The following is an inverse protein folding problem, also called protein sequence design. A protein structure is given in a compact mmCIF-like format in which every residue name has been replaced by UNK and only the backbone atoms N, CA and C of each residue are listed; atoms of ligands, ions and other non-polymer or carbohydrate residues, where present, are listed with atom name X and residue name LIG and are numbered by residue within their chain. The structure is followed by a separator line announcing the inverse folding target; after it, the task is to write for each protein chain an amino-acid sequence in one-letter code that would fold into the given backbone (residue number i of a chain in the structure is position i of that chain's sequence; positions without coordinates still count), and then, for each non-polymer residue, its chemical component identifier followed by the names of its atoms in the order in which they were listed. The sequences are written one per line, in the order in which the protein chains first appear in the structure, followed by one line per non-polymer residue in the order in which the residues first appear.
data_IF_858844472889
#
_entry.id   IF_858844472889
#
_cell.length_a   1.000
_cell.length_b   1.000
_cell.length_c   1.000
_cell.angle_alpha   90.00
_cell.angle_beta   90.00
_cell.angle_gamma   90.00
#
_symmetry.space_group_name_H-M   'P 1'
#
loop_
_entity.id
_entity.type
_entity.pdbx_description
1 polymer ?
#
# COMPACT_ATOMS: atom_id res chain seq x y z
N UNK A 1 18.14 -15.01 -0.60
CA UNK A 1 18.34 -14.19 0.73
C UNK A 1 18.43 -12.82 0.67
N UNK A 2 17.48 -11.85 0.73
CA UNK A 2 17.48 -10.78 0.37
C UNK A 2 18.51 -9.14 1.21
N UNK A 3 19.61 -8.71 0.47
CA UNK A 3 20.64 -8.11 0.95
C UNK A 3 19.66 -6.86 1.87
N UNK A 4 18.17 -6.75 1.78
CA UNK A 4 17.61 -5.60 2.35
C UNK A 4 17.50 -6.38 3.74
N UNK A 5 17.10 -7.77 4.02
CA UNK A 5 16.94 -7.72 5.44
C UNK A 5 17.99 -8.30 6.47
N UNK A 6 19.07 -8.71 5.23
CA UNK A 6 20.21 -8.59 6.27
C UNK A 6 20.93 -7.22 6.74
N UNK A 7 21.24 -6.42 5.87
CA UNK A 7 21.32 -5.12 6.28
C UNK A 7 20.41 -4.01 7.23
N UNK A 8 19.23 -4.87 7.30
CA UNK A 8 18.50 -4.28 8.53
C UNK A 8 18.62 -4.80 9.50
N UNK A 9 19.28 -5.85 9.42
CA UNK A 9 18.90 -7.00 10.79
C UNK A 9 20.77 -6.21 10.96
N UNK A 10 21.40 -6.30 10.87
CA UNK A 10 22.53 -6.05 10.60
C UNK A 10 23.21 -4.25 11.47
N UNK A 11 22.02 -3.44 11.39
CA UNK A 11 21.67 -1.92 10.93
C UNK A 11 21.24 -1.67 12.77
N UNK A 12 20.61 -2.87 13.14
CA UNK A 12 19.75 -2.99 14.20
C UNK A 12 20.45 -3.24 15.23
N UNK A 13 21.45 -4.64 15.21
CA UNK A 13 22.61 -4.86 15.88
C UNK A 13 23.59 -3.96 16.27
N UNK A 14 23.94 -2.95 15.31
CA UNK A 14 25.08 -2.08 15.45
C UNK A 14 24.28 -0.83 16.46
N UNK A 15 22.75 -0.51 16.23
CA UNK A 15 22.57 0.39 16.75
C UNK A 15 22.58 -0.02 18.60
N UNK A 16 21.80 -1.31 18.87
CA UNK A 16 21.38 -1.94 19.97
C UNK A 16 22.91 -1.92 20.73
N UNK A 17 23.79 -2.41 19.91
CA UNK A 17 25.53 -3.38 20.96
C UNK A 17 26.76 -2.20 20.80
N UNK A 18 26.14 -1.45 19.81
CA UNK A 18 27.30 0.22 19.95
C UNK A 18 26.91 0.98 20.08
N UNK A 19 25.60 1.58 19.35
CA UNK A 19 25.40 3.11 19.17
C UNK A 19 24.98 3.89 20.33
N UNK A 20 23.41 2.96 20.78
CA UNK A 20 22.81 3.42 22.15
C UNK A 20 23.29 3.60 23.43
N UNK A 21 24.69 2.33 23.66
CA UNK A 21 25.17 2.34 24.59
C UNK A 21 26.35 3.50 24.83
N UNK A 22 27.06 3.66 23.72
CA UNK A 22 28.43 4.81 23.58
C UNK A 22 27.08 6.04 23.84
N UNK A 23 26.07 6.50 23.66
CA UNK A 23 25.56 7.86 23.72
C UNK A 23 25.05 8.12 24.85
N UNK A 24 24.31 6.82 25.64
CA UNK A 24 23.84 6.82 27.17
C UNK A 24 24.60 6.98 27.78
N UNK A 25 26.35 6.43 27.29
CA UNK A 25 27.12 6.67 28.52
C UNK A 25 27.76 7.97 28.06
N UNK A 26 27.61 9.30 27.12
CA UNK A 26 28.41 10.30 26.51
C UNK A 26 27.37 11.04 27.47
N UNK A 27 26.15 10.76 28.09
CA UNK A 27 25.72 12.22 28.65
C UNK A 27 24.52 12.77 27.87
N UNK A 28 24.57 13.44 26.52
CA UNK A 28 23.78 13.99 25.44
C UNK A 28 22.66 13.27 25.57
N UNK A 29 21.96 13.44 26.38
CA UNK A 29 20.28 13.41 25.94
C UNK A 29 19.55 13.82 24.64
N UNK A 30 19.51 14.59 24.29
CA UNK A 30 19.56 14.91 22.87
C UNK A 30 20.00 14.28 21.81
N UNK A 31 21.30 13.44 21.73
CA UNK A 31 21.31 12.57 20.61
C UNK A 31 21.15 11.33 21.06
N UNK A 32 21.08 10.78 22.29
CA UNK A 32 20.20 9.67 22.71
C UNK A 32 19.02 9.39 22.22
N UNK A 33 17.80 10.67 22.33
CA UNK A 33 16.64 11.36 22.02
C UNK A 33 16.46 10.45 20.30
N UNK A 34 17.44 11.12 19.75
CA UNK A 34 17.34 11.21 18.16
C UNK A 34 18.05 10.07 17.95
N UNK A 35 18.92 9.02 18.29
CA UNK A 35 18.89 7.42 17.96
C UNK A 35 17.90 6.84 18.49
N UNK A 36 17.12 6.87 19.25
CA UNK A 36 16.20 5.91 19.62
C UNK A 36 14.94 6.04 18.46
N UNK A 37 14.64 7.41 17.75
CA UNK A 37 13.95 7.62 16.96
C UNK A 37 14.58 6.61 15.77
N UNK A 38 15.91 6.87 15.17
CA UNK A 38 16.45 6.08 14.05
C UNK A 38 16.13 4.65 14.32
N UNK A 39 16.59 4.23 15.49
CA UNK A 39 16.52 2.50 15.84
C UNK A 39 15.01 2.50 15.79
N UNK A 40 14.11 3.06 16.45
CA UNK A 40 12.35 2.67 15.59
C UNK A 40 11.88 2.61 14.27
N UNK A 41 12.63 3.25 13.82
CA UNK A 41 12.58 3.17 12.67
C UNK A 41 13.10 2.24 11.26
N UNK A 42 14.78 1.79 11.65
CA UNK A 42 15.02 0.72 11.59
C UNK A 42 14.33 -1.06 11.93
N UNK A 43 13.74 -0.55 13.08
CA UNK A 43 13.13 -1.85 13.77
C UNK A 43 11.73 -1.87 12.92
N UNK A 44 10.80 -0.84 13.08
CA UNK A 44 9.70 -0.87 12.02
C UNK A 44 10.20 -1.46 10.30
N UNK A 45 10.96 -1.02 9.99
CA UNK A 45 11.67 -1.05 8.69
C UNK A 45 12.14 -2.94 8.17
N UNK A 46 12.47 -3.66 9.57
CA UNK A 46 12.93 -4.98 9.61
C UNK A 46 11.72 -5.62 9.73
N UNK A 47 10.48 -5.00 10.24
CA UNK A 47 9.43 -5.90 10.74
C UNK A 47 8.85 -5.95 9.49
N UNK A 48 8.58 -4.59 8.49
CA UNK A 48 8.05 -5.19 7.30
C UNK A 48 8.42 -6.00 6.03
N UNK A 49 9.71 -5.60 5.72
CA UNK A 49 10.45 -5.33 4.64
C UNK A 49 9.91 -6.60 3.79
N UNK A 50 9.68 -8.25 4.85
CA UNK A 50 9.16 -9.40 4.08
C UNK A 50 8.13 -9.03 3.72
N UNK A 51 7.23 -8.41 3.89
CA UNK A 51 5.91 -7.98 3.52
C UNK A 51 5.64 -7.09 2.53
N UNK A 52 6.23 -6.30 1.80
CA UNK A 52 6.33 -5.43 1.05
C UNK A 52 5.84 -5.97 -0.26
N UNK A 53 6.18 -7.79 -0.78
CA UNK A 53 5.92 -7.82 -1.98
C UNK A 53 3.94 -8.23 -1.63
N UNK A 54 3.81 -9.11 -0.97
CA UNK A 54 2.72 -8.89 -0.16
C UNK A 54 1.34 -7.85 -0.21
N UNK A 55 2.07 -6.90 0.35
CA UNK A 55 1.51 -5.75 -0.01
C UNK A 55 1.04 -4.73 -1.18
N UNK A 56 1.96 -4.75 -1.94
CA UNK A 56 2.22 -4.50 -3.25
C UNK A 56 0.97 -5.12 -4.12
N UNK A 57 1.33 -5.98 -3.90
CA UNK A 57 0.13 -7.44 -4.69
C UNK A 57 -0.82 -7.21 -4.53
N UNK A 58 -1.68 -6.91 -3.05
CA UNK A 58 -2.68 -6.62 -2.30
C UNK A 58 -3.30 -4.90 -3.18
N UNK A 59 -2.41 -4.23 -2.98
CA UNK A 59 -2.52 -2.86 -3.41
C UNK A 59 -3.16 -2.90 -4.83
N UNK A 60 -2.48 -3.81 -5.90
CA UNK A 60 -3.19 -3.82 -7.05
C UNK A 60 -4.17 -4.68 -7.39
N UNK A 61 -4.16 -5.56 -6.48
CA UNK A 61 -5.78 -6.20 -7.08
C UNK A 61 -6.83 -5.55 -6.10
N UNK A 62 -6.53 -4.79 -5.63
CA UNK A 62 -7.70 -4.01 -4.99
C UNK A 62 -8.18 -2.97 -6.08
N UNK A 63 -7.20 -2.16 -6.55
CA UNK A 63 -7.27 -1.68 -7.64
C UNK A 63 -8.00 -2.04 -8.86
N UNK A 64 -7.37 -3.32 -8.93
CA UNK A 64 -7.62 -4.28 -9.89
C UNK A 64 -9.28 -4.53 -10.19
N UNK A 65 -9.95 -4.97 -8.99
CA UNK A 65 -11.20 -5.09 -8.44
C UNK A 65 -12.08 -3.82 -8.88
N UNK A 66 -11.47 -2.85 -8.40
CA UNK A 66 -12.47 -1.24 -8.63
C UNK A 66 -12.05 -1.06 -9.76
N UNK A 67 -11.52 -1.55 -10.43
CA UNK A 67 -11.34 -0.76 -11.82
C UNK A 67 -12.46 -2.03 -12.71
N UNK A 68 -12.42 -3.11 -12.43
CA UNK A 68 -13.23 -4.03 -13.21
C UNK A 68 -14.89 -3.71 -13.26
N UNK A 69 -14.84 -3.41 -11.49
CA UNK A 69 -16.44 -3.17 -10.83
C UNK A 69 -16.63 -1.62 -12.05
N UNK A 70 -15.76 -0.51 -12.04
CA UNK A 70 -16.23 0.69 -12.52
C UNK A 70 -16.29 -0.05 -14.40
N UNK A 71 -15.96 -0.82 -14.88
CA UNK A 71 -15.85 -1.07 -16.53
C UNK A 71 -17.07 -1.27 -16.86
N UNK A 72 -18.32 -2.19 -15.69
CA UNK A 72 -19.19 -2.63 -15.89
C UNK A 72 -20.60 -1.72 -15.78
N UNK A 73 -20.22 -0.14 -15.26
CA UNK A 73 -21.10 0.81 -15.56
C UNK A 73 -21.31 1.44 -17.09
N UNK A 74 -22.62 0.97 -17.95
CA UNK A 74 -22.32 1.83 -18.95
C UNK A 74 -22.21 2.55 -19.42
N UNK A 75 -22.27 3.72 -18.27
CA UNK A 75 -22.21 5.13 -18.74
C UNK A 75 -20.55 5.34 -18.46
N UNK A 76 -19.20 4.42 -17.90
CA UNK A 76 -17.95 4.24 -18.37
C UNK A 76 -17.73 3.99 -19.51
N UNK A 77 -17.71 3.03 -20.33
CA UNK A 77 -17.80 2.10 -21.22
C UNK A 77 -18.10 2.90 -22.16
N UNK A 78 -18.68 4.34 -22.42
CA UNK A 78 -18.81 5.28 -23.39
C UNK A 78 -17.89 6.75 -23.12
N UNK A 79 -16.89 6.34 -22.03
CA UNK A 79 -16.01 7.90 -21.74
C UNK A 79 -14.72 7.37 -22.74
N UNK A 80 -14.13 8.26 -22.92
CA UNK A 80 -12.81 8.10 -23.79
C UNK A 80 -11.55 7.40 -22.91
N UNK A 81 -11.26 7.45 -21.62
CA UNK A 81 -10.86 6.83 -20.74
C UNK A 81 -10.91 5.03 -20.65
N UNK A 82 -12.44 4.58 -21.09
CA UNK A 82 -12.92 3.17 -21.15
C UNK A 82 -11.77 2.14 -21.87
N UNK A 83 -11.01 2.49 -23.13
CA UNK A 83 -9.90 1.77 -23.38
C UNK A 83 -8.80 1.13 -23.04
N UNK A 84 -8.20 2.83 -22.50
CA UNK A 84 -7.49 2.21 -21.19
C UNK A 84 -7.63 1.40 -20.22
N UNK A 85 -8.68 2.18 -19.53
CA UNK A 85 -8.80 1.24 -18.72
C UNK A 85 -8.87 -0.17 -18.79
N UNK A 86 -9.39 -0.90 -19.81
CA UNK A 86 -9.20 -2.34 -20.50
C UNK A 86 -8.47 -3.13 -20.58
N UNK A 87 -7.00 -2.02 -21.30
CA UNK A 87 -6.10 -2.44 -21.10
C UNK A 87 -4.80 -2.36 -20.33
N UNK A 88 -5.00 -1.33 -19.10
CA UNK A 88 -4.34 -1.30 -18.23
C UNK A 88 -5.31 -2.42 -16.87
N UNK A 89 -6.44 -2.73 -16.81
CA UNK A 89 -7.11 -3.74 -16.36
C UNK A 89 -6.57 -5.17 -16.67
N UNK A 90 -6.73 -5.51 -18.29
CA UNK A 90 -5.73 -6.65 -18.43
C UNK A 90 -4.41 -6.99 -17.99
N UNK A 91 -3.50 -5.49 -18.08
CA UNK A 91 -2.38 -5.65 -18.04
C UNK A 91 -2.40 -5.95 -16.25
N UNK A 92 -2.96 -5.95 -15.38
CA UNK A 92 -3.39 -6.22 -14.28
C UNK A 92 -3.40 -7.84 -13.68
N UNK A 93 -4.22 -8.44 -14.63
CA UNK A 93 -4.86 -9.27 -14.15
C UNK A 93 -3.56 -10.29 -15.04
N UNK A 94 -2.64 -10.47 -15.62
CA UNK A 94 -1.51 -10.78 -16.19
C UNK A 94 -0.54 -11.00 -14.99
N UNK A 95 -0.20 -9.68 -14.64
CA UNK A 95 1.18 -9.65 -13.30
C UNK A 95 0.20 -9.95 -12.25
N UNK A 96 -0.84 -10.04 -11.68
CA UNK A 96 -1.50 -10.76 -10.76
C UNK A 96 -1.51 -12.70 -11.03
N UNK A 97 -1.49 -12.92 -12.18
CA UNK A 97 -1.69 -14.12 -12.24
C UNK A 97 -0.24 -14.66 -12.48
N UNK A 98 0.67 -13.87 -12.67
CA UNK A 98 2.43 -14.26 -12.60
C UNK A 98 2.89 -14.45 -11.56
N UNK A 99 3.34 -16.15 -10.92
CA UNK A 99 4.00 -16.27 -10.14
C UNK A 99 4.84 -15.26 -9.46
N UNK A 100 6.05 -15.13 -10.52
CA UNK A 100 7.52 -14.38 -10.46
C UNK A 100 7.49 -12.80 -10.24
N UNK A 101 6.13 -12.30 -10.68
CA UNK A 101 6.11 -11.17 -10.44
C UNK A 101 6.26 -10.20 -9.13
N UNK A 102 6.81 -9.14 -9.30
CA UNK A 102 7.85 -8.42 -8.35
C UNK A 102 7.31 -7.32 -7.44
N UNK A 103 7.39 -6.53 -6.89
CA UNK A 103 7.16 -5.84 -5.55
C UNK A 103 7.01 -4.47 -6.36
N UNK A 104 8.55 -4.34 -7.70
CA UNK A 104 8.41 -3.29 -8.57
C UNK A 104 7.00 -3.04 -9.79
N UNK A 105 7.46 -4.28 -10.19
CA UNK A 105 5.82 -4.65 -11.56
C UNK A 105 4.59 -4.20 -10.43
N UNK A 106 4.27 -4.64 -9.33
CA UNK A 106 2.98 -4.44 -8.87
C UNK A 106 3.45 -2.58 -8.48
N UNK A 107 3.88 -1.99 -7.90
CA UNK A 107 4.33 -0.19 -7.98
C UNK A 107 4.35 0.15 -9.28
N UNK A 108 4.90 -0.27 -10.56
CA UNK A 108 4.89 0.44 -11.41
C UNK A 108 3.13 0.05 -11.50
N UNK A 109 2.04 -0.82 -11.81
CA UNK A 109 1.07 -1.34 -12.52
C UNK A 109 0.50 -0.81 -11.42
N UNK A 110 0.85 -0.68 -9.83
CA UNK A 110 -0.30 0.55 -9.38
C UNK A 110 -0.53 2.23 -9.69
N UNK A 111 0.62 2.61 -9.95
CA UNK A 111 0.91 3.99 -10.51
C UNK A 111 -0.14 3.78 -11.60
N UNK A 112 0.09 3.16 -12.42
CA UNK A 112 -0.85 3.05 -14.17
C UNK A 112 -2.47 2.93 -13.74
N UNK A 113 -3.03 1.96 -12.73
CA UNK A 113 -4.09 1.65 -12.14
C UNK A 113 -5.01 3.30 -11.43
N UNK A 114 -3.66 4.04 -10.63
CA UNK A 114 -4.29 5.31 -10.12
C UNK A 114 -4.35 6.17 -10.82
N UNK A 115 -3.38 6.63 -11.96
CA UNK A 115 -3.46 7.17 -13.06
C UNK A 115 -4.84 7.20 -13.83
N UNK A 116 -4.60 5.87 -14.42
CA UNK A 116 -6.09 5.63 -15.23
C UNK A 116 -7.32 6.01 -14.00
N UNK A 117 -7.74 5.47 -12.48
CA UNK A 117 -8.55 6.16 -12.10
C UNK A 117 -8.87 7.61 -11.80
N UNK A 118 -7.41 8.30 -12.07
CA UNK A 118 -7.65 9.78 -12.13
C UNK A 118 -8.71 10.15 -13.54
N UNK A 119 -8.10 9.55 -14.35
CA UNK A 119 -8.77 10.32 -15.79
C UNK A 119 -9.73 10.05 -15.67
N UNK A 120 -10.48 8.33 -14.80
CA UNK A 120 -11.74 8.26 -15.06
C UNK A 120 -12.35 9.20 -14.05
N UNK A 121 -12.12 9.51 -13.01
CA UNK A 121 -12.80 10.87 -12.03
C UNK A 121 -13.00 12.08 -13.19
N UNK A 122 -12.07 12.82 -13.35
CA UNK A 122 -11.99 13.64 -14.10
C UNK A 122 -13.22 13.96 -15.50
N UNK A 123 -13.24 12.71 -15.90
CA UNK A 123 -14.46 12.72 -17.28
C UNK A 123 -15.61 12.24 -16.19
N UNK A 124 -15.92 11.66 -15.27
CA UNK A 124 -16.97 11.36 -14.35
C UNK A 124 -17.77 12.92 -13.96
N UNK A 125 -17.24 13.84 -14.07
CA UNK A 125 -17.53 15.07 -13.56
C UNK A 125 -18.67 16.02 -14.65
N UNK A 126 -18.53 15.34 -15.76
CA UNK A 126 -19.40 15.58 -16.88
C UNK A 126 -20.40 14.92 -16.83
N UNK A 127 -20.24 13.92 -16.40
CA UNK A 127 -21.83 12.86 -16.23
C UNK A 127 -22.67 13.10 -15.42
N UNK A 128 -24.52 12.83 -15.78
CA UNK A 128 -24.87 12.99 -14.61
C UNK A 128 -24.84 12.63 -13.26
N UNK A 129 -25.31 13.19 -12.46
CA UNK A 129 -25.17 13.34 -10.53
C UNK A 129 -25.00 11.98 -10.58
N UNK A 130 -26.41 11.06 -10.75
CA UNK A 130 -26.44 10.09 -10.56
C UNK A 130 -25.66 8.67 -10.73
N UNK A 131 -24.86 9.08 -11.85
CA UNK A 131 -23.98 7.85 -12.01
C UNK A 131 -22.78 8.62 -11.54
N UNK A 132 -22.59 10.00 -11.73
CA UNK A 132 -20.84 10.48 -10.92
C UNK A 132 -21.00 10.00 -9.64
N UNK A 133 -22.31 10.18 -8.81
CA UNK A 133 -22.07 9.63 -7.71
C UNK A 133 -22.34 8.36 -6.90
N UNK A 134 -22.56 7.49 -7.96
CA UNK A 134 -22.44 5.89 -8.16
C UNK A 134 -20.55 5.54 -8.42
N UNK A 135 -20.13 6.34 -9.05
CA UNK A 135 -18.38 6.45 -9.42
C UNK A 135 -17.82 7.07 -8.18
N UNK A 136 -18.21 7.66 -7.51
CA UNK A 136 -17.53 8.63 -6.65
C UNK A 136 -17.97 7.64 -5.32
N UNK A 137 -18.98 6.90 -5.29
CA UNK A 137 -19.16 5.77 -4.05
C UNK A 137 -18.18 4.70 -3.69
N UNK A 138 -18.22 3.72 -5.04
CA UNK A 138 -17.09 2.65 -5.32
C UNK A 138 -15.56 3.06 -5.25
N UNK A 139 -15.13 4.45 -5.87
CA UNK A 139 -13.91 5.08 -5.14
C UNK A 139 -13.68 5.57 -3.79
N UNK A 140 -14.84 6.31 -2.82
CA UNK A 140 -14.92 5.75 -1.78
C UNK A 140 -14.68 4.55 -0.86
N UNK A 141 -15.89 3.97 -1.26
CA UNK A 141 -15.85 2.32 -0.68
C UNK A 141 -14.16 1.18 -0.70
N UNK A 142 -13.65 1.54 -1.84
CA UNK A 142 -12.30 1.37 -2.18
C UNK A 142 -10.87 1.88 -1.02
N UNK A 143 -11.14 3.53 -1.24
CA UNK A 143 -10.20 4.01 -0.31
C UNK A 143 -10.34 4.00 1.34
N UNK A 144 -11.69 3.14 1.98
CA UNK A 144 -11.95 2.81 3.29
C UNK A 144 -11.17 1.88 3.44
N UNK A 145 -11.03 0.85 2.89
CA UNK A 145 -9.96 -0.95 2.34
C UNK A 145 -8.86 -0.79 3.05
N UNK A 146 -8.50 0.55 1.41
CA UNK A 146 -7.12 0.97 1.63
C UNK A 146 -6.79 1.29 2.88
N UNK A 147 -7.36 2.49 3.43
CA UNK A 147 -6.97 2.60 4.95
C UNK A 147 -7.30 1.91 5.93
N UNK A 148 -8.00 0.72 6.13
CA UNK A 148 -7.67 -0.55 6.98
C UNK A 148 -6.55 -0.89 6.76
N UNK A 149 -5.89 -1.00 5.36
CA UNK A 149 -4.14 -1.82 5.31
C UNK A 149 -3.21 -0.68 5.79
N UNK A 150 -3.49 0.61 5.67
CA UNK A 150 -2.55 1.34 5.86
C UNK A 150 -2.38 1.99 7.24
N UNK A 151 -3.58 1.37 7.97
CA UNK A 151 -3.76 1.67 9.47
C UNK A 151 -3.05 0.50 10.23
N UNK A 152 -3.56 -0.91 9.49
CA UNK A 152 -2.83 -1.57 9.97
C UNK A 152 -1.41 -2.06 9.39
N UNK A 153 -0.88 -1.56 8.55
CA UNK A 153 0.90 -1.59 8.41
C UNK A 153 1.40 -0.42 9.30
N UNK A 154 0.70 0.67 9.69
CA UNK A 154 1.26 1.98 10.18
C UNK A 154 1.55 1.31 12.01
N UNK A 155 0.01 0.55 11.99
CA UNK A 155 0.16 0.39 13.54
C UNK A 155 1.16 0.82 15.16
N UNK A 156 2.42 -0.12 14.10
CA UNK A 156 3.92 -0.47 14.95
C UNK A 156 4.32 1.28 15.56
N UNK A 157 4.28 2.01 14.71
CA UNK A 157 4.45 3.24 15.34
C UNK A 157 3.43 4.27 16.24
N UNK A 158 2.57 3.72 16.27
CA UNK A 158 1.47 4.06 17.49
C UNK A 158 0.98 5.32 17.09
N UNK A 159 1.06 5.63 15.83
CA UNK A 159 0.12 6.94 15.19
C UNK A 159 -1.69 6.86 15.04
N UNK A 160 -1.96 5.56 15.68
CA UNK A 160 -3.40 5.20 14.89
C UNK A 160 -4.06 5.68 16.27
N UNK A 161 -4.65 6.65 16.40
CA UNK A 161 -6.00 7.23 17.48
C UNK A 161 -6.79 5.97 18.19
N UNK A 162 -7.20 4.99 17.31
CA UNK A 162 -7.86 4.10 18.23
C UNK A 162 -6.88 2.30 17.62
N UNK A 163 -5.90 2.18 18.39
CA UNK A 163 -5.05 0.81 17.61
C UNK A 163 -5.91 -0.07 17.95
N UNK A 164 -6.95 -0.38 18.94
CA UNK A 164 -7.64 -1.67 19.14
C UNK A 164 -8.85 -1.87 18.33
N UNK A 165 -8.80 -1.13 17.48
CA UNK A 165 -9.87 -1.53 16.42
C UNK A 165 -9.48 -1.62 15.25
N UNK A 166 -7.78 -1.69 15.10
CA UNK A 166 -6.86 -2.37 13.83
C UNK A 166 -7.16 -3.40 13.56
N UNK A 167 -7.62 -3.54 12.74
CA UNK A 167 -7.37 -5.21 11.82
C UNK A 167 -6.28 -5.87 11.84
N UNK A 168 -6.00 -7.26 11.79
CA UNK A 168 -4.36 -7.83 11.67
C UNK A 168 -3.92 -7.47 10.92
N UNK A 169 -2.62 -7.81 10.15
CA UNK A 169 -2.06 -7.20 9.47
C UNK A 169 -1.95 -8.68 7.71
N UNK A 170 -1.79 -9.55 8.46
CA UNK A 170 -1.70 -10.82 8.14
C UNK A 170 -2.78 -11.08 7.59
N UNK A 171 -4.30 -10.93 8.01
CA UNK A 171 -5.48 -10.82 7.49
C UNK A 171 -5.77 -10.18 6.28
N UNK A 172 -5.62 -9.12 6.14
CA UNK A 172 -5.54 -8.26 5.31
C UNK A 172 -4.98 -8.03 4.37
N UNK A 173 -3.50 -8.34 4.39
CA UNK A 173 -2.79 -9.13 2.95
C UNK A 173 -3.28 -10.60 2.63
N UNK A 174 -3.88 -11.59 3.29
CA UNK A 174 -4.03 -12.78 2.50
C UNK A 174 -5.41 -12.60 1.73
N UNK A 175 -6.53 -11.36 2.31
CA UNK A 175 -7.79 -11.52 1.62
C UNK A 175 -7.43 -11.08 0.15
N UNK A 176 -6.46 -10.75 -0.43
CA UNK A 176 -6.48 -10.65 -1.67
C UNK A 176 -6.19 -12.28 -2.35
N UNK A 177 -6.30 -13.26 -1.94
CA UNK A 177 -6.08 -14.54 -2.55
C UNK A 177 -7.80 -14.91 -2.43
N UNK A 178 -8.34 -14.65 -3.75
CA UNK A 178 -9.43 -15.24 -4.09
C UNK A 178 -9.99 -16.75 -3.40
N UNK A 179 -10.20 -16.85 -2.29
CA UNK A 179 -11.09 -18.29 -2.29
C UNK A 179 -12.45 -18.11 -3.67
#
# INVERSE_FOLDING_TARGET
MDFTSITLNAAAKAMHDCVLPALASSGDRQALEQAHLVWDAIMFARDRVDLIDARRRTEVLELSTLMGQLMDLDSVRRLAVSDRMAQVHAESLQVLAHPASTAREYSDLGVKLGETLTSLLAEADDLAAPTRSEIERAVLDHSLRKLELDRAWLLPLGLDPDPSTVRDLQTLLKGGSAE
#
